data_IF_651055240465
#
_entry.id   IF_651055240465
#
_cell.length_a   1.000
_cell.length_b   1.000
_cell.length_c   1.000
_cell.angle_alpha   90.00
_cell.angle_beta   90.00
_cell.angle_gamma   90.00
#
_symmetry.space_group_name_H-M   'P 1'
#
loop_
_entity.id
_entity.type
_entity.pdbx_description
1 polymer ?
#
# COMPACT_ATOMS: atom_id res chain seq x y z
N UNK A 1 -22.77 32.62 11.18
CA UNK A 1 -21.54 32.14 11.32
C UNK A 1 -20.73 31.40 10.59
N UNK A 2 -19.78 31.84 10.00
CA UNK A 2 -19.33 31.32 8.50
C UNK A 2 -18.30 30.29 9.02
N UNK A 3 -18.39 28.86 8.90
CA UNK A 3 -17.79 27.82 8.22
C UNK A 3 -18.21 27.37 7.36
N UNK A 4 -17.64 28.57 6.08
CA UNK A 4 -17.53 27.64 4.65
C UNK A 4 -15.85 27.54 4.46
N UNK A 5 -15.70 26.36 3.70
CA UNK A 5 -14.59 26.13 2.73
C UNK A 5 -13.14 26.00 2.73
N UNK A 6 -13.36 25.12 3.99
CA UNK A 6 -11.71 24.49 3.90
C UNK A 6 -11.94 23.38 2.18
N UNK A 7 -11.38 23.94 1.11
CA UNK A 7 -10.70 22.98 0.17
C UNK A 7 -10.74 22.03 -0.04
N UNK A 8 -10.47 20.66 -0.31
CA UNK A 8 -10.32 19.31 -0.48
C UNK A 8 -8.83 19.66 0.25
N UNK A 9 -8.89 18.30 1.37
CA UNK A 9 -7.34 17.98 1.84
C UNK A 9 -6.40 18.09 1.53
N UNK A 10 -6.12 17.32 -0.10
CA UNK A 10 -5.40 17.44 -0.84
C UNK A 10 -4.81 18.23 -1.19
N UNK A 11 -5.29 19.81 -1.77
CA UNK A 11 -5.29 20.60 -1.90
C UNK A 11 -4.43 21.05 -1.30
N UNK A 12 -4.66 21.56 0.25
CA UNK A 12 -3.90 22.03 1.35
C UNK A 12 -2.59 21.32 1.57
N UNK A 13 -2.45 19.88 1.26
CA UNK A 13 -1.23 19.27 2.18
C UNK A 13 -0.35 19.30 0.41
N UNK A 14 -1.04 19.47 -0.66
CA UNK A 14 -0.05 18.84 -2.21
C UNK A 14 1.39 19.96 -1.77
N UNK A 15 1.73 21.01 -1.42
CA UNK A 15 3.35 21.70 -1.48
C UNK A 15 4.21 20.25 -0.75
N UNK A 16 3.18 19.65 0.52
CA UNK A 16 4.21 18.71 0.99
C UNK A 16 4.14 17.43 0.24
N UNK A 17 2.96 17.08 -0.83
CA UNK A 17 3.08 15.72 -1.26
C UNK A 17 4.50 15.89 -2.39
N UNK A 18 4.27 17.59 -3.31
CA UNK A 18 5.24 17.81 -4.28
C UNK A 18 7.05 17.75 -3.46
N UNK A 19 6.89 18.09 -2.73
CA UNK A 19 8.32 18.19 -1.89
C UNK A 19 8.80 17.02 -1.61
N UNK A 20 7.78 16.13 -1.11
CA UNK A 20 7.97 14.22 -0.75
C UNK A 20 8.06 13.99 -2.12
N UNK A 21 7.29 13.96 -3.51
CA UNK A 21 7.44 13.40 -4.11
C UNK A 21 8.92 13.47 -5.37
N UNK A 22 9.66 14.98 -5.13
CA UNK A 22 10.99 15.73 -5.52
C UNK A 22 12.16 15.76 -4.81
N UNK A 23 11.72 15.30 -3.40
CA UNK A 23 12.51 14.10 -2.38
C UNK A 23 12.94 12.88 -3.11
N UNK A 24 12.06 11.86 -3.40
CA UNK A 24 12.10 10.63 -3.80
C UNK A 24 12.41 10.20 -4.82
N UNK A 25 12.40 10.71 -5.99
CA UNK A 25 13.19 11.65 -7.49
C UNK A 25 14.33 11.59 -7.18
N UNK A 26 15.04 12.82 -6.11
CA UNK A 26 16.34 13.25 -6.26
C UNK A 26 16.94 12.01 -5.21
N UNK A 27 16.64 11.60 -4.78
CA UNK A 27 17.16 9.69 -3.91
C UNK A 27 17.49 8.61 -5.11
N UNK A 28 16.52 8.80 -6.77
CA UNK A 28 16.12 8.07 -7.47
C UNK A 28 14.96 6.93 -7.61
N UNK A 29 14.36 7.40 -6.71
CA UNK A 29 13.45 6.28 -6.28
C UNK A 29 12.34 6.30 -7.33
N UNK A 30 12.63 6.68 -8.68
CA UNK A 30 11.31 6.32 -9.82
C UNK A 30 10.77 7.63 -9.54
N UNK A 31 9.38 7.72 -10.57
CA UNK A 31 8.67 8.67 -10.66
C UNK A 31 7.66 8.34 -10.07
N UNK A 32 7.56 8.51 -8.57
CA UNK A 32 6.51 8.88 -7.76
C UNK A 32 5.32 10.36 -7.73
N UNK A 33 4.53 10.27 -8.21
CA UNK A 33 3.85 11.41 -8.10
C UNK A 33 2.77 11.70 -6.73
N UNK A 34 2.10 13.18 -6.56
CA UNK A 34 1.48 13.29 -5.41
C UNK A 34 0.26 12.62 -5.30
N UNK A 35 -0.16 12.05 -6.38
CA UNK A 35 -1.20 11.25 -6.50
C UNK A 35 -1.02 9.82 -5.71
N UNK A 36 -0.02 9.22 -5.98
CA UNK A 36 0.50 7.99 -5.77
C UNK A 36 0.51 8.15 -4.20
N UNK A 37 1.46 8.86 -3.50
CA UNK A 37 1.95 9.44 -2.50
C UNK A 37 0.42 9.57 -1.39
N UNK A 38 -0.63 10.56 -2.36
CA UNK A 38 -2.01 10.65 -1.58
C UNK A 38 -2.80 8.95 -1.35
N UNK A 39 -2.60 8.50 -2.25
CA UNK A 39 -3.22 7.46 -2.45
C UNK A 39 -2.82 6.29 -1.21
N UNK A 40 -0.98 6.44 -0.77
CA UNK A 40 -0.25 5.99 0.10
C UNK A 40 -0.96 6.60 1.63
N UNK A 41 -1.14 7.59 1.41
CA UNK A 41 -1.62 8.50 2.82
C UNK A 41 -2.99 7.85 3.45
N UNK A 42 -3.95 7.80 2.18
CA UNK A 42 -5.19 7.10 2.62
C UNK A 42 -5.18 5.88 2.99
N UNK A 43 -4.51 5.27 2.38
CA UNK A 43 -4.47 3.68 2.29
C UNK A 43 -3.67 3.21 2.83
N UNK A 44 -2.29 3.70 4.19
CA UNK A 44 -2.05 3.28 5.13
C UNK A 44 -2.04 3.88 5.98
N UNK A 45 -1.38 5.17 6.16
CA UNK A 45 -0.71 6.10 6.99
C UNK A 45 -2.89 6.12 7.92
N UNK A 46 -3.69 6.72 6.87
CA UNK A 46 -4.57 7.21 7.64
C UNK A 46 -6.28 5.95 7.21
N UNK A 47 -5.58 4.81 6.90
CA UNK A 47 -6.75 3.74 7.26
C UNK A 47 -7.77 4.05 7.93
N UNK A 48 -7.60 4.34 9.40
CA UNK A 48 -8.68 3.84 10.54
C UNK A 48 -8.69 5.90 10.49
N UNK A 49 -8.71 7.04 9.99
CA UNK A 49 -8.80 8.13 10.25
C UNK A 49 -9.82 8.34 8.80
N UNK A 50 -10.80 9.38 8.66
CA UNK A 50 -11.57 9.98 8.43
C UNK A 50 -10.92 11.33 7.84
N UNK A 51 -10.36 11.68 6.55
CA UNK A 51 -9.41 12.21 5.91
C UNK A 51 -10.12 14.43 5.95
N UNK A 52 -11.39 13.50 6.27
CA UNK A 52 -12.15 15.16 6.44
C UNK A 52 -12.21 15.94 7.63
N UNK A 53 -11.37 15.01 8.84
CA UNK A 53 -10.94 15.32 10.55
C UNK A 53 -9.74 15.45 10.36
N UNK A 54 -8.73 15.30 9.73
CA UNK A 54 -7.51 15.35 9.81
C UNK A 54 -7.16 16.91 9.74
N UNK A 55 -6.13 17.18 10.80
CA UNK A 55 -5.73 18.65 10.61
C UNK A 55 -4.48 18.22 9.22
N UNK A 56 -4.72 19.72 8.70
CA UNK A 56 -3.43 19.77 7.52
C UNK A 56 -2.04 19.63 8.76
N UNK A 57 -1.52 20.50 9.51
CA UNK A 57 -0.50 20.17 10.27
C UNK A 57 0.17 18.64 10.53
N UNK A 58 -1.14 18.13 10.97
CA UNK A 58 -1.08 16.32 10.84
C UNK A 58 -0.50 15.70 9.81
N UNK A 59 -1.42 15.57 9.09
CA UNK A 59 -1.20 15.34 7.60
C UNK A 59 -0.04 15.64 6.86
N UNK A 60 0.51 17.11 7.00
CA UNK A 60 2.28 17.40 6.31
C UNK A 60 3.06 16.69 7.50
N UNK A 61 3.07 16.90 8.49
CA UNK A 61 3.73 16.13 9.35
C UNK A 61 3.54 14.33 9.12
N UNK A 62 2.50 14.33 8.63
CA UNK A 62 2.74 12.66 8.42
C UNK A 62 3.47 11.95 6.76
N UNK A 63 3.26 13.28 6.14
CA UNK A 63 3.40 13.47 4.61
C UNK A 63 5.04 13.44 4.55
N UNK A 64 5.59 14.51 5.51
CA UNK A 64 7.16 14.54 5.34
C UNK A 64 8.03 13.27 5.98
N UNK A 65 7.31 12.82 6.93
CA UNK A 65 7.82 11.35 7.66
C UNK A 65 7.94 10.65 6.62
N UNK A 66 6.86 9.86 5.98
CA UNK A 66 6.99 9.02 4.61
C UNK A 66 8.71 8.87 4.50
N UNK A 67 9.24 7.53 4.66
CA UNK A 67 10.22 6.69 4.33
C UNK A 67 10.34 5.75 2.48
N UNK A 68 11.13 6.39 2.02
CA UNK A 68 11.16 6.04 0.64
C UNK A 68 11.02 4.15 0.75
N UNK A 69 11.56 3.66 1.57
CA UNK A 69 12.31 2.02 1.94
C UNK A 69 10.40 1.73 2.35
N UNK A 70 9.90 2.72 3.02
CA UNK A 70 8.18 1.77 3.53
C UNK A 70 7.32 2.07 2.77
N UNK A 71 7.62 3.29 1.86
CA UNK A 71 6.68 3.63 0.69
C UNK A 71 6.91 2.24 -0.33
N UNK A 72 8.18 1.79 -0.70
CA UNK A 72 8.43 1.20 -1.93
C UNK A 72 7.36 -0.17 -1.44
N UNK A 73 8.14 -0.98 0.08
CA UNK A 73 7.39 -2.23 0.13
C UNK A 73 6.58 -2.24 -0.14
N UNK A 74 5.45 -0.77 0.85
CA UNK A 74 4.11 -1.25 0.39
C UNK A 74 3.81 -1.17 -1.15
N UNK A 75 4.30 0.01 -1.85
CA UNK A 75 3.36 0.13 -2.91
C UNK A 75 3.67 -1.79 -3.85
N UNK A 76 5.20 -2.25 -3.82
CA UNK A 76 5.41 -3.49 -4.35
C UNK A 76 3.98 -4.73 -4.00
N UNK A 77 3.51 -4.63 -2.45
CA UNK A 77 2.97 -5.57 -2.08
C UNK A 77 1.71 -5.33 -2.76
N UNK A 78 1.44 -3.95 -2.69
CA UNK A 78 -0.25 -3.61 -3.22
C UNK A 78 -0.34 -3.93 -4.91
N UNK A 79 0.80 -4.05 -5.71
CA UNK A 79 1.11 -4.39 -6.52
C UNK A 79 0.63 -5.78 -6.86
N UNK A 80 1.29 -6.33 -6.14
CA UNK A 80 1.35 -7.92 -5.74
C UNK A 80 -0.23 -8.27 -5.94
N UNK A 81 -0.66 -7.94 -4.86
CA UNK A 81 -2.06 -8.30 -4.94
C UNK A 81 -2.79 -8.15 -5.21
N UNK A 82 -3.18 -6.48 -6.26
CA UNK A 82 -3.59 -6.05 -7.56
C UNK A 82 -3.58 -7.16 -8.79
N UNK A 83 -2.17 -7.29 -8.88
CA UNK A 83 -2.11 -8.55 -9.96
C UNK A 83 -2.51 -10.37 -9.65
N UNK A 84 -2.36 -10.44 -8.78
CA UNK A 84 -2.97 -11.73 -8.35
C UNK A 84 -4.33 -11.66 -8.85
N UNK A 85 -5.29 -10.62 -7.90
CA UNK A 85 -6.50 -9.95 -7.89
C UNK A 85 -7.28 -10.32 -9.69
N UNK A 86 -5.99 -9.62 -10.82
CA UNK A 86 -6.84 -9.21 -12.10
C UNK A 86 -6.01 -10.35 -12.89
N UNK A 87 -4.97 -11.39 -12.30
CA UNK A 87 -4.64 -12.62 -12.91
C UNK A 87 -5.54 -14.22 -12.84
N UNK A 88 -5.77 -14.51 -13.44
CA UNK A 88 -6.23 -15.76 -13.45
C UNK A 88 -6.41 -16.94 -12.04
N UNK A 89 -5.98 -15.82 -10.84
CA UNK A 89 -6.16 -16.44 -10.12
C UNK A 89 -6.63 -15.96 -8.72
N UNK A 90 -7.64 -14.97 -9.65
CA UNK A 90 -8.46 -14.63 -8.67
C UNK A 90 -9.53 -15.47 -8.20
N UNK A 91 -9.73 -15.80 -6.97
CA UNK A 91 -10.47 -16.91 -6.30
C UNK A 91 -9.35 -17.94 -5.54
N UNK A 92 -8.27 -17.76 -5.95
CA UNK A 92 -7.03 -18.32 -4.71
C UNK A 92 -7.54 -17.96 -3.33
N UNK A 93 -7.74 -18.72 -2.44
CA UNK A 93 -7.37 -18.16 -1.07
C UNK A 93 -5.41 -18.16 -0.44
N UNK A 94 -5.44 -17.51 0.54
CA UNK A 94 -4.31 -17.31 0.93
C UNK A 94 -3.06 -18.57 0.98
N UNK A 95 -3.81 -19.68 0.87
CA UNK A 95 -2.87 -20.99 1.40
C UNK A 95 -2.59 -21.46 0.17
N UNK A 96 -3.61 -21.21 -1.20
CA UNK A 96 -3.39 -21.58 -2.35
C UNK A 96 -2.24 -21.02 -3.57
N UNK A 97 -2.19 -20.10 -2.84
CA UNK A 97 -1.61 -18.84 -3.28
C UNK A 97 -0.17 -19.01 -2.65
N UNK A 98 0.24 -19.14 -1.69
CA UNK A 98 1.58 -19.63 -0.81
C UNK A 98 1.92 -20.78 -1.29
N UNK A 99 1.50 -21.92 -1.50
CA UNK A 99 1.95 -23.52 -2.32
C UNK A 99 2.87 -22.88 -3.81
N UNK A 100 1.94 -21.91 -4.52
CA UNK A 100 2.09 -22.03 -5.68
C UNK A 100 3.27 -21.48 -5.66
N UNK A 101 3.55 -19.97 -5.22
CA UNK A 101 5.15 -19.37 -4.48
C UNK A 101 6.02 -20.09 -3.77
N UNK A 102 5.79 -21.33 -3.35
CA UNK A 102 6.74 -22.13 -2.77
C UNK A 102 7.95 -22.56 -4.03
N UNK A 103 9.14 -22.65 -3.92
CA UNK A 103 10.40 -23.18 -4.47
C UNK A 103 9.82 -24.58 -4.72
N UNK A 104 9.69 -25.07 -6.01
CA UNK A 104 9.20 -26.35 -6.53
C UNK A 104 10.12 -27.09 -6.30
N UNK A 105 10.53 -27.67 -5.42
CA UNK A 105 11.39 -28.81 -4.71
C UNK A 105 10.58 -30.06 -3.66
N UNK A 106 9.54 -29.67 -3.17
CA UNK A 106 9.18 -31.29 -2.63
C UNK A 106 7.62 -31.84 -3.15
N UNK A 107 8.57 -32.90 -4.07
CA UNK A 107 7.66 -34.23 -4.54
C UNK A 107 6.31 -34.63 -3.13
N UNK A 108 5.42 -34.81 -3.55
CA UNK A 108 4.59 -35.26 -2.20
C UNK A 108 5.00 -36.99 -1.89
N UNK A 109 4.85 -36.87 -0.50
CA UNK A 109 4.40 -37.93 0.28
C UNK A 109 3.19 -38.32 0.16
N UNK A 110 2.49 -39.43 -0.63
CA UNK A 110 1.42 -39.62 -0.66
C UNK A 110 0.94 -40.03 1.15
N UNK A 111 -0.75 -39.33 1.36
CA UNK A 111 -1.02 -40.22 2.32
C UNK A 111 -1.50 -41.33 2.30
N UNK A 112 -0.60 -41.92 3.07
CA UNK A 112 -1.32 -43.35 3.55
C UNK A 112 -2.14 -43.44 4.75
N UNK A 113 -3.44 -43.84 3.71
CA UNK A 113 -4.74 -43.99 4.72
C UNK A 113 -4.45 -45.26 5.22
N UNK A 114 -4.74 -45.18 7.05
CA UNK A 114 -5.69 -46.00 7.80
C UNK A 114 -4.82 -48.01 7.27
N UNK A 115 -4.39 -48.17 8.45
CA UNK A 115 -4.58 -49.68 8.64
C UNK A 115 -5.35 -49.81 9.77
N UNK A 116 -6.09 -50.61 10.31
CA UNK A 116 -7.13 -51.13 11.71
C UNK A 116 -6.25 -51.53 12.27
N UNK A 117 -6.07 -52.06 13.88
CA UNK A 117 -5.79 -53.09 15.00
C UNK A 117 -7.10 -53.73 15.45
#
# INVERSE_FOLDING_TARGET
MVQEGFGNLFERVRPALSNKADEFSFYGYGSVTEEDLWTYCIGKLWRKKDPATIQVHEAVGDILSISPTRYMTHTQVEGFKKAAESSGFAGLDEEEFRELLAPKGRKGEPKTANRPN
#
